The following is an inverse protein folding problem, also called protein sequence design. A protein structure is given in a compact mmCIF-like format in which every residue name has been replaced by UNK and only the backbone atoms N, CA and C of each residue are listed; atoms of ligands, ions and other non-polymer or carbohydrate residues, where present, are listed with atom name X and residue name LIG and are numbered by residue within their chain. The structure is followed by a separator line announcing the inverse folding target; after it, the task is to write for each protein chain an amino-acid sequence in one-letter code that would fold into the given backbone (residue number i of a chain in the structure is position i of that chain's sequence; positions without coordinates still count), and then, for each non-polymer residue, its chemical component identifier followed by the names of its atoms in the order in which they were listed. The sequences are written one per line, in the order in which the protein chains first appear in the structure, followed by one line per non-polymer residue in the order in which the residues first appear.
data_IF_805785224975
#
_entry.id   IF_805785224975
#
_cell.length_a   1.000
_cell.length_b   1.000
_cell.length_c   1.000
_cell.angle_alpha   90.00
_cell.angle_beta   90.00
_cell.angle_gamma   90.00
#
_symmetry.space_group_name_H-M   'P 1'
#
loop_
_entity.id
_entity.type
_entity.pdbx_description
1 polymer ?
#
# COMPACT_ATOMS: atom_id res chain seq x y z
N UNK A 1 -26.73 11.42 2.83
CA UNK A 1 -26.04 11.06 4.35
C UNK A 1 -24.85 12.14 3.98
N UNK A 2 -24.93 12.90 4.88
CA UNK A 2 -24.19 14.35 5.16
C UNK A 2 -22.44 13.48 5.45
N UNK A 3 -21.66 13.93 4.20
CA UNK A 3 -20.64 13.80 4.95
C UNK A 3 -20.15 14.44 5.72
N UNK A 4 -19.97 14.33 6.99
CA UNK A 4 -19.42 15.70 8.34
C UNK A 4 -18.13 14.67 8.51
N UNK A 5 -16.96 14.04 8.03
CA UNK A 5 -15.84 13.59 8.29
C UNK A 5 -14.89 14.01 7.68
N UNK A 6 -14.93 15.33 7.09
CA UNK A 6 -14.18 16.19 6.30
C UNK A 6 -13.41 17.30 6.00
N UNK A 7 -12.91 17.37 7.41
CA UNK A 7 -12.22 18.79 7.99
C UNK A 7 -11.72 18.27 9.34
N UNK A 8 -10.36 17.75 8.92
CA UNK A 8 -9.35 17.73 10.38
C UNK A 8 -7.67 17.52 9.17
N UNK A 9 -7.15 18.25 8.55
CA UNK A 9 -5.97 17.82 7.93
C UNK A 9 -5.27 18.82 7.93
N UNK A 10 -5.13 20.08 9.16
CA UNK A 10 -4.93 21.64 8.83
C UNK A 10 -3.93 21.78 10.15
N UNK A 11 -3.14 20.96 11.21
CA UNK A 11 -3.09 21.50 12.08
C UNK A 11 -2.09 20.07 12.79
N UNK A 12 -1.00 19.57 12.13
CA UNK A 12 -0.40 18.65 12.36
C UNK A 12 1.02 19.03 12.27
N UNK A 13 1.86 19.39 13.16
CA UNK A 13 3.07 20.30 13.22
C UNK A 13 4.14 19.13 13.06
N UNK A 14 3.67 17.64 13.81
CA UNK A 14 4.54 16.62 13.58
C UNK A 14 4.71 15.55 13.04
N UNK A 15 5.24 15.51 12.07
CA UNK A 15 4.65 13.33 11.76
C UNK A 15 5.85 13.21 12.35
N UNK A 16 4.11 11.58 13.15
CA UNK A 16 4.36 10.93 14.09
C UNK A 16 5.41 9.80 13.65
N UNK A 17 6.49 9.44 13.20
CA UNK A 17 7.50 8.55 12.99
C UNK A 17 8.45 8.72 14.06
N UNK A 18 9.17 7.85 14.61
CA UNK A 18 10.26 7.06 15.07
C UNK A 18 11.74 7.02 14.39
N UNK A 19 11.41 6.94 13.44
CA UNK A 19 12.84 6.85 12.31
C UNK A 19 12.98 8.29 12.06
N UNK A 20 14.36 8.14 12.23
CA UNK A 20 15.13 9.71 11.32
C UNK A 20 15.79 8.98 9.80
N UNK A 21 16.22 9.69 9.36
CA UNK A 21 16.90 9.31 8.06
C UNK A 21 18.42 8.44 8.22
N UNK A 22 18.99 8.25 9.04
CA UNK A 22 19.66 7.34 8.97
C UNK A 22 19.60 5.91 8.72
N UNK A 23 20.54 4.87 8.83
CA UNK A 23 21.12 3.96 8.03
C UNK A 23 20.54 3.14 8.53
N UNK A 24 20.60 2.53 9.99
CA UNK A 24 20.28 2.04 11.39
C UNK A 24 18.73 1.79 11.11
N UNK A 25 18.08 2.90 11.15
CA UNK A 25 16.33 3.38 10.86
C UNK A 25 15.97 2.67 9.80
N UNK A 26 16.34 3.07 8.89
CA UNK A 26 16.03 2.26 7.40
C UNK A 26 16.17 0.93 7.22
N UNK A 27 17.47 0.51 8.34
CA UNK A 27 17.35 -1.28 8.16
C UNK A 27 16.75 -1.66 8.97
N UNK A 28 16.11 -0.95 10.23
CA UNK A 28 15.45 -1.33 11.03
C UNK A 28 13.54 -1.78 10.26
N UNK A 29 13.59 -0.42 9.77
CA UNK A 29 12.25 -0.54 8.89
C UNK A 29 11.88 -1.20 7.94
N UNK A 30 13.29 -1.25 6.75
CA UNK A 30 12.98 -2.57 6.20
C UNK A 30 12.91 -4.30 6.50
N UNK A 31 13.78 -4.22 7.42
CA UNK A 31 13.44 -5.37 8.23
C UNK A 31 11.71 -5.73 9.12
N UNK A 32 10.94 -5.05 8.97
CA UNK A 32 9.23 -5.00 9.21
C UNK A 32 8.95 -5.32 7.86
N UNK A 33 9.65 -5.43 6.31
CA UNK A 33 8.44 -5.70 5.13
C UNK A 33 9.13 -7.71 5.29
N UNK A 34 8.18 -8.07 4.64
CA UNK A 34 7.93 -9.48 4.38
C UNK A 34 8.93 -10.15 2.93
N UNK A 35 10.38 -9.45 2.93
CA UNK A 35 11.38 -9.95 2.15
C UNK A 35 11.70 -11.36 2.04
N UNK A 36 11.38 -11.14 0.78
CA UNK A 36 11.81 -12.97 0.36
C UNK A 36 13.56 -12.47 -0.52
N UNK A 37 14.06 -11.98 -0.53
CA UNK A 37 15.46 -11.92 -1.17
C UNK A 37 16.33 -11.56 0.15
N UNK A 38 17.72 -12.55 0.31
CA UNK A 38 18.50 -12.59 1.14
C UNK A 38 19.06 -11.30 1.75
N UNK A 39 18.56 -10.25 1.95
CA UNK A 39 18.81 -8.70 2.29
C UNK A 39 19.77 -8.30 1.27
N UNK A 40 19.78 -8.78 -0.18
CA UNK A 40 20.89 -8.30 -1.34
C UNK A 40 19.55 -7.91 -2.10
N UNK A 41 20.06 -6.82 -2.67
CA UNK A 41 18.88 -6.61 -3.72
C UNK A 41 19.23 -7.27 -4.87
N UNK A 42 18.08 -7.48 -5.65
CA UNK A 42 18.02 -8.33 -7.17
C UNK A 42 18.53 -8.06 -8.22
N UNK A 43 19.33 -8.19 -9.26
CA UNK A 43 19.33 -7.66 -10.68
C UNK A 43 18.41 -6.81 -11.31
N UNK A 44 16.89 -7.79 -10.56
CA UNK A 44 15.50 -7.69 -11.42
C UNK A 44 14.37 -8.09 -10.83
N UNK A 45 13.52 -7.70 -10.70
CA UNK A 45 12.06 -8.36 -9.75
C UNK A 45 11.79 -10.00 -10.58
N UNK A 46 12.10 -10.03 -11.96
CA UNK A 46 11.80 -11.47 -12.29
C UNK A 46 13.06 -12.72 -12.08
N UNK A 47 14.09 -11.65 -11.49
CA UNK A 47 15.03 -12.60 -11.08
C UNK A 47 15.50 -12.86 -10.09
N UNK A 48 14.36 -12.29 -8.72
CA UNK A 48 13.92 -12.48 -7.58
C UNK A 48 13.60 -14.20 -7.11
N UNK A 49 14.14 -14.63 -6.11
CA UNK A 49 13.70 -15.68 -5.52
C UNK A 49 12.66 -15.04 -4.64
N UNK A 50 11.19 -15.69 -4.92
CA UNK A 50 10.32 -15.53 -4.03
C UNK A 50 9.68 -16.65 -3.15
N UNK A 51 8.43 -16.24 -2.87
CA UNK A 51 8.22 -17.54 -1.99
C UNK A 51 6.65 -17.96 -2.35
N UNK A 52 6.61 -19.35 -2.25
CA UNK A 52 5.22 -19.94 -2.64
C UNK A 52 4.07 -19.68 -1.81
N UNK A 53 2.95 -18.59 -2.64
CA UNK A 53 1.69 -18.88 -2.09
C UNK A 53 0.58 -19.59 -2.72
N UNK A 54 0.13 -20.41 -1.59
CA UNK A 54 -0.73 -21.91 -2.28
C UNK A 54 -2.55 -21.08 -2.00
N UNK A 55 -3.08 -21.39 -2.54
CA UNK A 55 -4.41 -20.92 -2.54
C UNK A 55 -5.27 -22.49 -2.95
N UNK A 56 -6.28 -22.60 -1.34
CA UNK A 56 -7.00 -24.00 -2.26
C UNK A 56 -8.64 -23.55 -2.36
N UNK A 57 -8.38 -21.96 -2.62
CA UNK A 57 -10.25 -21.40 -3.63
C UNK A 57 -9.85 -19.69 -3.22
N UNK A 58 -10.69 -19.08 -3.80
CA UNK A 58 -10.61 -17.55 -3.95
C UNK A 58 -9.90 -17.54 -5.89
N UNK A 59 -9.54 -18.78 -6.50
CA UNK A 59 -9.19 -18.90 -7.53
C UNK A 59 -9.77 -19.87 -8.58
N UNK A 60 -9.77 -19.71 -10.02
CA UNK A 60 -9.84 -20.56 -11.19
C UNK A 60 -8.76 -20.72 -11.49
N UNK A 61 -8.75 -21.63 -12.50
CA UNK A 61 -7.77 -22.27 -13.33
C UNK A 61 -7.61 -20.69 -14.34
N UNK A 62 -8.74 -20.30 -14.92
CA UNK A 62 -8.82 -18.68 -15.88
C UNK A 62 -8.04 -17.24 -14.66
N UNK A 63 -8.09 -17.39 -13.80
CA UNK A 63 -7.83 -16.34 -12.76
C UNK A 63 -6.33 -16.58 -11.74
N UNK A 64 -5.86 -17.93 -11.82
CA UNK A 64 -4.82 -17.80 -10.76
C UNK A 64 -3.28 -16.92 -11.83
N UNK A 65 -3.11 -15.90 -11.26
CA UNK A 65 -1.43 -15.53 -11.91
C UNK A 65 -0.69 -16.70 -11.81
N UNK A 66 -0.43 -18.12 -11.62
CA UNK A 66 0.48 -18.99 -11.81
C UNK A 66 0.13 -19.99 -11.91
N UNK A 67 0.57 -21.36 -11.05
CA UNK A 67 -0.04 -22.57 -11.42
C UNK A 67 -1.48 -22.73 -10.94
N UNK A 68 -2.36 -23.90 -11.64
CA UNK A 68 -3.52 -23.87 -11.26
C UNK A 68 -3.77 -25.68 -11.67
N UNK A 69 -3.49 -26.30 -10.12
CA UNK A 69 -4.07 -27.72 -10.38
C UNK A 69 -4.41 -28.27 -9.58
N UNK A 70 -5.21 -29.32 -9.62
CA UNK A 70 -6.24 -29.41 -8.35
C UNK A 70 -6.73 -28.70 -7.74
N UNK A 71 -7.69 -27.57 -8.73
CA UNK A 71 -8.13 -26.76 -7.19
C UNK A 71 -7.76 -25.95 -6.41
N UNK A 72 -5.97 -26.18 -6.52
CA UNK A 72 -4.90 -25.16 -6.25
C UNK A 72 -4.22 -24.56 -7.14
N UNK A 73 -4.54 -23.21 -6.85
CA UNK A 73 -3.59 -22.08 -7.52
C UNK A 73 -2.42 -21.92 -6.18
N UNK A 74 -1.14 -21.77 -7.27
CA UNK A 74 0.32 -21.40 -6.38
C UNK A 74 1.05 -20.09 -7.27
N UNK A 75 1.12 -19.53 -7.07
CA UNK A 75 1.91 -18.30 -7.68
C UNK A 75 2.83 -17.78 -6.39
N UNK A 76 3.80 -16.96 -7.19
CA UNK A 76 5.63 -16.69 -6.63
C UNK A 76 4.94 -15.24 -5.94
N UNK A 77 4.88 -14.82 -4.45
CA UNK A 77 5.21 -13.52 -4.17
C UNK A 77 6.49 -13.67 -4.09
N UNK A 78 6.89 -12.00 -4.79
CA UNK A 78 7.93 -11.37 -4.64
C UNK A 78 8.20 -9.97 -3.89
N UNK A 79 9.42 -10.02 -2.85
CA UNK A 79 9.71 -8.72 -2.73
C UNK A 79 11.02 -8.49 -1.80
N UNK A 80 12.11 -7.35 -1.81
CA UNK A 80 13.22 -6.71 -1.75
C UNK A 80 13.18 -5.71 -1.33
N UNK A 81 13.37 -5.51 -0.40
CA UNK A 81 13.35 -4.02 0.81
C UNK A 81 15.18 -4.15 0.91
N UNK A 82 15.74 -3.37 0.85
CA UNK A 82 17.44 -3.25 0.94
C UNK A 82 17.62 -1.28 1.22
N UNK A 83 18.55 -1.17 2.07
CA UNK A 83 18.71 0.00 2.33
C UNK A 83 20.82 0.20 2.23
N UNK A 84 20.59 1.38 1.66
CA UNK A 84 22.04 1.74 1.45
C UNK A 84 23.08 3.00 1.66
N UNK A 85 23.96 3.52 1.57
CA UNK A 85 24.61 4.89 1.25
C UNK A 85 24.60 5.75 3.19
N UNK A 86 25.45 6.91 3.35
CA UNK A 86 25.57 6.93 4.47
C UNK A 86 25.00 8.25 4.52
N UNK A 87 24.88 9.20 3.38
CA UNK A 87 23.93 10.68 3.68
C UNK A 87 23.87 11.35 2.09
N UNK A 88 22.76 10.79 1.31
CA UNK A 88 21.81 10.68 1.89
C UNK A 88 22.01 8.67 2.15
N UNK A 89 21.21 8.61 2.87
CA UNK A 89 20.68 6.81 3.00
C UNK A 89 19.39 6.53 2.07
N UNK A 90 19.57 5.55 0.92
CA UNK A 90 18.29 5.24 0.36
C UNK A 90 17.63 4.13 0.82
N UNK A 91 16.43 3.59 0.23
CA UNK A 91 15.47 2.99 0.70
C UNK A 91 15.05 2.31 -0.63
N UNK A 92 15.49 1.08 -1.54
CA UNK A 92 15.19 0.40 -2.98
C UNK A 92 14.18 -0.52 -2.02
N UNK A 93 12.89 -0.40 -3.18
CA UNK A 93 12.13 -1.51 -3.01
C UNK A 93 11.72 -2.26 -4.57
N UNK A 94 12.10 -3.52 -4.27
CA UNK A 94 11.61 -4.30 -5.07
C UNK A 94 10.59 -5.51 -5.03
N UNK A 95 9.17 -5.49 -5.97
CA UNK A 95 8.11 -6.46 -5.72
C UNK A 95 7.39 -6.99 -7.04
N UNK A 96 6.68 -7.83 -7.09
CA UNK A 96 6.12 -8.31 -8.03
C UNK A 96 4.55 -7.73 -8.06
N UNK A 97 4.17 -6.95 -7.05
CA UNK A 97 3.21 -6.72 -6.86
C UNK A 97 1.55 -7.40 -6.21
N UNK A 98 2.42 -8.74 -6.43
CA UNK A 98 0.99 -9.82 -5.78
C UNK A 98 1.54 -10.01 -4.04
N UNK A 99 -0.15 -9.63 -3.48
CA UNK A 99 0.11 -10.15 -2.58
C UNK A 99 0.83 -11.61 -1.46
N UNK A 100 0.95 -11.47 -0.26
CA UNK A 100 1.36 -12.75 0.15
C UNK A 100 0.65 -13.05 1.11
N UNK A 101 -1.06 -13.32 0.15
CA UNK A 101 -2.12 -14.27 1.13
C UNK A 101 -2.66 -14.56 -0.28
N UNK A 102 -4.06 -15.24 -0.09
CA UNK A 102 -5.46 -15.63 -1.25
C UNK A 102 -6.57 -14.96 -1.49
N UNK A 103 -6.51 -13.25 -2.46
CA UNK A 103 -7.27 -12.18 -2.40
C UNK A 103 -8.48 -12.93 -2.80
N UNK A 104 -9.61 -12.61 -2.58
CA UNK A 104 -10.74 -12.66 -3.54
C UNK A 104 -10.52 -12.04 -4.66
N UNK A 105 -10.92 -12.31 -5.93
CA UNK A 105 -10.91 -11.07 -6.87
C UNK A 105 -11.61 -11.63 -7.82
N UNK A 106 -12.47 -10.96 -8.89
CA UNK A 106 -13.15 -11.85 -9.96
C UNK A 106 -12.51 -11.58 -11.36
N UNK A 107 -11.46 -11.50 -11.20
CA UNK A 107 -10.48 -11.09 -12.38
C UNK A 107 -8.81 -11.94 -12.18
N UNK A 108 -8.21 -12.22 -13.19
CA UNK A 108 -6.90 -12.87 -13.49
C UNK A 108 -6.00 -11.99 -12.97
N UNK A 109 -5.35 -12.29 -11.48
CA UNK A 109 -3.94 -11.46 -11.53
C UNK A 109 -2.79 -11.26 -11.89
N UNK A 110 -2.36 -9.97 -12.48
CA UNK A 110 -1.41 -9.95 -13.13
C UNK A 110 -0.04 -9.55 -12.00
N UNK A 111 0.88 -9.96 -12.28
CA UNK A 111 2.02 -9.32 -10.89
C UNK A 111 2.55 -8.36 -11.95
N UNK A 112 3.23 -7.42 -11.04
CA UNK A 112 3.65 -5.77 -11.96
C UNK A 112 5.11 -5.98 -11.51
N UNK A 113 5.91 -5.39 -12.36
CA UNK A 113 7.24 -4.94 -12.01
C UNK A 113 7.43 -3.59 -10.86
N UNK A 114 7.98 -3.31 -9.61
CA UNK A 114 7.87 -2.33 -9.00
C UNK A 114 9.32 -2.48 -8.36
N UNK A 115 10.25 -1.47 -9.17
CA UNK A 115 11.41 -1.50 -8.78
C UNK A 115 11.93 -0.17 -8.91
N UNK A 116 11.96 0.59 -7.51
CA UNK A 116 12.27 2.24 -7.39
C UNK A 116 13.56 2.40 -6.45
N UNK A 117 13.98 3.40 -5.95
CA UNK A 117 15.09 3.79 -5.07
C UNK A 117 14.47 5.40 -4.76
N UNK A 118 14.75 5.62 -3.55
CA UNK A 118 14.16 7.08 -2.73
C UNK A 118 15.24 7.48 -1.44
N UNK A 119 15.19 8.21 -1.43
CA UNK A 119 16.29 8.83 0.00
C UNK A 119 14.95 8.57 0.85
N UNK A 120 16.05 7.71 2.10
CA UNK A 120 14.64 6.96 3.27
C UNK A 120 14.73 8.49 4.37
N UNK A 121 13.06 8.64 4.43
CA UNK A 121 12.77 9.51 4.94
C UNK A 121 13.32 11.22 5.24
N UNK A 122 13.90 11.62 4.04
CA UNK A 122 14.10 12.48 3.91
C UNK A 122 13.39 13.74 4.84
N UNK A 123 14.63 14.62 4.75
CA UNK A 123 13.99 15.96 5.49
C UNK A 123 13.12 16.98 4.84
N UNK A 124 11.57 16.70 4.25
CA UNK A 124 10.79 17.19 3.30
C UNK A 124 10.19 18.28 4.42
N UNK A 125 9.75 19.48 4.22
CA UNK A 125 9.40 20.51 4.47
C UNK A 125 7.93 19.96 5.13
N UNK A 126 7.21 19.97 5.73
CA UNK A 126 5.86 19.27 6.11
C UNK A 126 4.97 20.21 4.54
N UNK A 127 5.16 21.23 4.93
CA UNK A 127 4.37 21.99 3.41
C UNK A 127 4.80 22.11 2.57
N UNK A 128 5.78 20.48 1.55
CA UNK A 128 6.24 20.33 0.22
C UNK A 128 5.84 19.15 -0.49
N UNK A 129 4.77 19.15 -1.02
CA UNK A 129 4.55 20.28 -1.34
C UNK A 129 3.29 20.91 -0.73
N UNK A 130 3.34 22.14 -1.07
CA UNK A 130 2.05 22.63 0.51
C UNK A 130 1.10 22.46 -0.02
N UNK A 131 0.43 21.83 0.94
CA UNK A 131 -1.20 21.12 0.80
C UNK A 131 -1.55 21.67 2.06
N UNK A 132 -2.24 22.41 1.52
CA UNK A 132 -3.15 23.65 2.92
C UNK A 132 -4.57 24.09 2.08
N UNK A 133 -5.35 22.97 1.53
CA UNK A 133 -6.24 23.45 0.75
C UNK A 133 -7.79 23.55 1.74
N UNK A 134 -7.97 25.12 1.38
CA UNK A 134 -8.88 25.93 1.82
C UNK A 134 -10.14 25.42 1.58
N UNK A 135 -10.02 24.43 0.84
CA UNK A 135 -11.57 23.98 -0.18
C UNK A 135 -11.85 22.75 -0.11
N UNK A 136 -12.73 21.64 0.28
CA UNK A 136 -12.63 20.47 -0.21
C UNK A 136 -12.86 20.19 -1.90
N UNK A 137 -12.67 21.59 -3.00
CA UNK A 137 -11.96 21.10 -4.03
C UNK A 137 -10.80 21.08 -3.78
N UNK A 138 -10.14 21.59 -2.89
CA UNK A 138 -8.83 21.99 -2.81
C UNK A 138 -7.77 20.59 -2.71
N UNK A 139 -9.04 19.97 -1.61
CA UNK A 139 -8.65 18.96 -1.18
C UNK A 139 -8.97 17.45 -1.92
N UNK A 140 -10.05 17.43 -2.98
CA UNK A 140 -10.10 16.76 -3.70
C UNK A 140 -8.94 16.31 -4.79
N UNK A 141 -8.87 18.00 -5.08
CA UNK A 141 -7.42 18.15 -6.08
C UNK A 141 -6.41 17.80 -5.60
N UNK A 142 -6.42 17.25 -4.09
CA UNK A 142 -5.25 16.77 -3.27
C UNK A 142 -4.97 15.31 -3.62
N UNK A 143 -6.52 14.83 -3.11
CA UNK A 143 -6.23 13.61 -2.72
C UNK A 143 -7.30 12.77 -3.57
N UNK A 144 -7.93 13.36 -4.83
CA UNK A 144 -8.47 12.55 -5.69
C UNK A 144 -8.07 12.55 -7.43
N UNK A 145 -6.64 13.47 -6.84
CA UNK A 145 -6.41 13.51 -8.35
C UNK A 145 -4.99 12.63 -8.39
N UNK A 146 -5.12 11.24 -9.51
CA UNK A 146 -4.69 10.15 -9.72
C UNK A 146 -3.21 10.71 -10.46
N UNK A 147 -3.80 12.01 -11.09
CA UNK A 147 -1.83 13.16 -11.62
C UNK A 147 -1.07 13.81 -11.51
N UNK A 148 -1.78 14.09 -9.83
CA UNK A 148 -1.09 15.08 -9.89
C UNK A 148 0.47 14.83 -8.50
N UNK A 149 0.27 13.19 -8.18
CA UNK A 149 1.18 11.95 -7.70
C UNK A 149 2.31 12.02 -8.43
N UNK A 150 2.38 12.93 -9.54
CA UNK A 150 3.59 13.16 -10.13
C UNK A 150 4.87 13.90 -9.73
N UNK A 151 4.31 14.57 -9.01
CA UNK A 151 5.45 15.76 -8.15
C UNK A 151 5.71 14.62 -5.95
N UNK A 152 7.08 13.99 -6.74
CA UNK A 152 7.49 13.28 -5.69
C UNK A 152 8.59 14.77 -5.14
N UNK A 153 8.82 15.11 -4.02
CA UNK A 153 9.66 16.25 -3.92
C UNK A 153 10.72 15.66 -4.35
N UNK A 154 11.78 16.51 -4.90
CA UNK A 154 12.56 16.62 -5.28
C UNK A 154 14.14 16.22 -4.47
N UNK A 155 13.95 16.40 -3.01
CA UNK A 155 14.78 16.12 -2.22
C UNK A 155 15.01 13.93 -1.92
N UNK A 156 13.37 13.54 -2.10
CA UNK A 156 13.23 12.12 -2.05
C UNK A 156 14.09 11.87 -2.95
N UNK A 157 14.72 11.89 -4.12
CA UNK A 157 15.71 12.06 -5.11
C UNK A 157 15.26 10.50 -5.84
N UNK A 158 13.34 10.33 -5.91
CA UNK A 158 13.22 9.21 -6.46
C UNK A 158 13.24 8.47 -7.73
N UNK A 159 14.17 7.14 -7.86
CA UNK A 159 14.49 6.95 -8.67
C UNK A 159 13.75 5.32 -9.71
N UNK A 160 13.09 5.22 -10.43
CA UNK A 160 12.60 4.20 -10.90
C UNK A 160 13.63 3.05 -12.30
N UNK A 161 14.34 2.45 -10.71
CA UNK A 161 15.20 1.28 -11.89
C UNK A 161 14.06 0.65 -12.94
N UNK A 162 13.09 -0.24 -12.88
CA UNK A 162 12.42 -0.55 -13.39
C UNK A 162 10.69 -0.53 -13.03
N UNK A 163 9.90 -1.09 -14.19
CA UNK A 163 8.50 -0.87 -13.74
C UNK A 163 7.75 -0.18 -15.15
N UNK A 164 6.51 -0.28 -15.24
CA UNK A 164 5.78 0.42 -16.16
C UNK A 164 5.11 1.62 -15.61
N UNK A 165 5.35 2.43 -16.53
CA UNK A 165 3.54 3.63 -16.44
C UNK A 165 3.02 4.03 -14.93
N UNK A 166 2.93 2.91 -14.91
CA UNK A 166 1.55 1.81 -13.72
C UNK A 166 2.11 2.70 -12.78
N UNK A 167 2.93 3.05 -12.52
CA UNK A 167 3.91 3.81 -11.22
C UNK A 167 3.38 5.25 -11.11
N UNK A 168 2.52 5.65 -11.89
CA UNK A 168 2.38 7.16 -11.90
C UNK A 168 0.89 6.98 -10.87
N UNK A 169 0.38 6.30 -10.56
CA UNK A 169 -0.86 6.01 -9.56
C UNK A 169 -0.20 5.26 -8.05
N UNK A 170 1.22 4.69 -8.05
CA UNK A 170 1.91 4.52 -7.16
C UNK A 170 1.94 5.73 -5.60
N UNK A 171 1.18 5.46 -4.73
CA UNK A 171 1.60 6.52 -3.60
C UNK A 171 2.50 5.71 -2.54
N UNK A 172 2.63 4.60 -2.56
CA UNK A 172 4.10 3.56 -1.84
C UNK A 172 3.88 1.89 -1.88
N UNK A 173 4.35 1.56 -1.34
CA UNK A 173 4.16 0.04 -1.34
C UNK A 173 4.23 -0.65 0.24
N UNK A 174 3.66 -1.19 0.37
CA UNK A 174 3.23 -2.23 1.72
C UNK A 174 4.05 -2.89 1.91
N UNK A 175 3.68 -3.30 3.23
CA UNK A 175 4.91 -4.40 3.85
C UNK A 175 5.15 -5.36 2.82
N UNK A 176 4.02 -6.13 2.50
CA UNK A 176 3.56 -7.44 2.12
C UNK A 176 3.95 -7.14 0.00
N UNK A 177 4.17 -5.84 0.07
CA UNK A 177 4.56 -5.52 -1.56
C UNK A 177 3.98 -5.41 -2.61
N UNK A 178 2.64 -5.39 -1.71
CA UNK A 178 1.56 -5.00 -2.61
C UNK A 178 1.19 -3.27 -2.62
N UNK A 179 1.10 -2.57 -4.20
CA UNK A 179 1.39 -1.27 -3.88
C UNK A 179 0.22 -0.34 -3.43
N UNK A 180 0.55 0.39 -2.43
CA UNK A 180 -1.02 1.85 -2.04
C UNK A 180 -1.01 2.46 -3.38
N UNK A 181 -2.30 2.49 -3.94
CA UNK A 181 -2.63 3.10 -4.47
C UNK A 181 -3.31 4.67 -4.44
N UNK A 182 -3.45 5.96 -5.07
CA UNK A 182 -4.74 6.81 -4.70
C UNK A 182 -5.75 6.64 -4.43
N UNK A 183 -6.35 7.38 -3.69
CA UNK A 183 -7.54 7.23 -2.79
C UNK A 183 -9.03 6.66 -4.22
N UNK A 184 -9.08 7.80 -4.85
CA UNK A 184 -9.49 7.32 -6.46
C UNK A 184 -9.17 5.56 -7.28
N UNK A 185 -10.13 4.82 -7.39
CA UNK A 185 -9.78 3.82 -8.89
C UNK A 185 -9.20 4.68 -9.96
N UNK A 186 -8.72 3.76 -10.68
CA UNK A 186 -8.53 4.25 -12.58
C UNK A 186 -9.33 5.10 -13.26
N UNK A 187 -10.96 4.60 -12.51
CA UNK A 187 -12.68 5.27 -13.40
C UNK A 187 -12.56 6.52 -12.49
N UNK A 188 -11.70 6.88 -11.71
CA UNK A 188 -11.97 8.29 -10.91
C UNK A 188 -13.19 8.17 -10.13
N UNK A 189 -13.34 6.94 -9.04
CA UNK A 189 -14.79 6.93 -8.11
C UNK A 189 -13.99 6.24 -6.77
N UNK A 190 -14.52 6.18 -6.07
CA UNK A 190 -14.28 5.67 -4.93
C UNK A 190 -14.70 4.00 -5.19
N UNK A 191 -13.58 3.57 -4.50
CA UNK A 191 -13.30 1.85 -4.83
C UNK A 191 -14.65 1.10 -3.47
N UNK A 192 -14.48 1.56 -2.05
CA UNK A 192 -15.27 1.46 -1.49
C UNK A 192 -17.05 1.74 -1.65
N UNK A 193 -17.36 2.68 -2.50
CA UNK A 193 -18.68 2.98 -2.87
C UNK A 193 -18.97 3.68 -4.30
N UNK A 194 -18.60 2.52 -5.40
CA UNK A 194 -18.73 3.20 -6.24
C UNK A 194 -19.92 3.55 -6.77
N UNK A 195 -20.80 4.32 -8.05
CA UNK A 195 -21.54 4.71 -7.86
C UNK A 195 -22.04 3.24 -9.48
N UNK A 196 -20.96 2.70 -9.90
CA UNK A 196 -21.62 1.95 -10.78
C UNK A 196 -20.47 0.37 -10.09
N UNK A 197 -21.32 -0.78 -9.54
CA UNK A 197 -20.95 -2.06 -9.20
C UNK A 197 -20.17 -2.89 -10.38
N UNK A 198 -19.47 -2.42 -10.90
CA UNK A 198 -18.83 -2.97 -11.71
C UNK A 198 -17.47 -3.79 -10.64
N UNK A 199 -17.35 -5.35 -11.42
CA UNK A 199 -17.02 -5.98 -10.14
C UNK A 199 -15.74 -6.01 -9.86
N UNK A 200 -14.77 -5.01 -11.40
CA UNK A 200 -13.36 -4.99 -11.02
C UNK A 200 -13.10 -3.88 -9.82
N UNK A 201 -14.05 -3.17 -9.14
CA UNK A 201 -14.15 -2.02 -8.03
C UNK A 201 -14.39 -2.86 -7.13
N UNK A 202 -14.61 -3.91 -6.47
CA UNK A 202 -14.70 -5.00 -5.91
C UNK A 202 -13.78 -5.03 -4.41
N UNK A 203 -13.67 -4.44 -3.63
CA UNK A 203 -12.84 -4.18 -2.58
C UNK A 203 -13.08 -5.90 -2.09
N UNK A 204 -11.87 -6.69 -1.51
CA UNK A 204 -12.14 -8.15 -0.64
C UNK A 204 -12.20 -7.30 1.01
N UNK A 205 -12.28 -8.19 1.98
CA UNK A 205 -11.85 -8.03 3.21
C UNK A 205 -10.64 -8.04 3.36
N UNK A 206 -9.40 -7.69 2.78
CA UNK A 206 -8.30 -7.27 2.97
C UNK A 206 -8.29 -5.61 2.56
N UNK A 207 -9.22 -5.01 2.17
CA UNK A 207 -9.77 -3.72 1.33
C UNK A 207 -8.58 -3.64 0.21
N UNK A 208 -8.21 -4.71 -0.55
CA UNK A 208 -7.56 -4.31 -2.21
C UNK A 208 -8.32 -4.85 -2.81
N UNK A 209 -7.87 -4.86 -4.24
CA UNK A 209 -9.11 -5.06 -5.27
C UNK A 209 -7.91 -5.07 -6.60
N UNK A 210 -8.15 -5.46 -7.78
CA UNK A 210 -7.15 -5.19 -8.87
C UNK A 210 -7.78 -4.13 -9.41
N UNK A 211 -7.06 -3.16 -10.38
CA UNK A 211 -7.43 -2.36 -11.46
C UNK A 211 -7.65 -3.07 -12.84
N UNK A 212 -7.53 -2.48 -13.53
CA UNK A 212 -8.13 -2.56 -14.95
C UNK A 212 -7.02 -2.79 -15.48
N UNK A 213 -5.74 -3.21 -15.57
CA UNK A 213 -4.73 -4.60 -16.02
C UNK A 213 -4.76 -4.92 -14.64
N UNK A 214 -5.38 -5.73 -13.78
CA UNK A 214 -5.59 -6.75 -12.97
C UNK A 214 -4.13 -6.63 -12.23
N UNK A 215 -3.90 -5.46 -11.58
CA UNK A 215 -2.97 -5.75 -10.58
C UNK A 215 -3.82 -5.16 -9.61
N UNK A 216 -3.03 -6.55 -8.62
CA UNK A 216 -3.66 -5.56 -6.86
C UNK A 216 -3.29 -4.70 -6.28
N UNK A 217 -3.86 -3.68 -5.54
CA UNK A 217 -3.37 -2.93 -5.26
C UNK A 217 -4.25 -2.53 -3.71
N UNK A 218 -4.01 -1.40 -2.55
CA UNK A 218 -4.37 -1.29 -1.76
C UNK A 218 -4.87 0.28 -2.05
N UNK A 219 -6.00 0.97 -1.47
CA UNK A 219 -6.37 2.43 -1.28
C UNK A 219 -6.16 3.13 -0.20
N UNK A 220 -5.85 2.01 1.27
CA UNK A 220 -5.97 2.56 2.11
C UNK A 220 -5.05 1.41 2.86
N UNK A 221 -4.51 1.91 3.98
CA UNK A 221 -3.90 0.98 5.56
C UNK A 221 -4.37 -0.88 4.77
N UNK A 222 -4.21 -1.85 4.58
CA UNK A 222 -4.53 -3.12 4.74
C UNK A 222 -3.95 -3.81 5.80
N UNK A 223 -5.16 -3.69 6.60
CA UNK A 223 -3.99 -4.68 8.18
C UNK A 223 -4.01 -5.96 8.03
N UNK A 224 -4.31 -6.65 6.63
CA UNK A 224 -4.17 -7.88 5.86
C UNK A 224 -2.56 -8.08 5.74
N UNK A 225 -1.99 -6.70 5.28
CA UNK A 225 -0.42 -7.04 5.34
C UNK A 225 0.09 -6.68 6.25
N UNK A 226 0.10 -6.53 7.16
CA UNK A 226 0.57 -6.64 8.57
C UNK A 226 0.22 -8.44 9.53
N UNK A 227 -0.86 -8.69 9.25
CA UNK A 227 -2.08 -9.66 10.00
C UNK A 227 -2.63 -10.58 8.83
N UNK A 228 -1.58 -11.41 8.28
CA UNK A 228 -1.55 -12.08 7.04
C UNK A 228 -3.01 -13.29 7.49
N UNK A 229 -4.12 -13.22 6.58
CA UNK A 229 -5.05 -14.36 6.76
C UNK A 229 -5.12 -15.56 6.43
N UNK A 230 -5.15 -16.44 7.79
CA UNK A 230 -5.23 -18.26 7.31
C UNK A 230 -6.16 -17.91 5.81
N UNK A 231 -6.23 -18.79 5.14
CA UNK A 231 -7.19 -19.12 3.90
C UNK A 231 -7.61 -18.12 3.51
N UNK A 232 -8.40 -18.45 2.63
CA UNK A 232 -9.74 -17.33 1.61
C UNK A 232 -9.79 -16.04 2.19
N UNK A 233 -9.96 -14.98 1.58
CA UNK A 233 -10.52 -13.85 2.20
C UNK A 233 -11.60 -13.61 1.58
N UNK A 234 -13.17 -13.19 2.26
CA UNK A 234 -14.26 -12.98 1.60
C UNK A 234 -14.36 -11.44 0.94
N UNK A 235 -15.31 -11.41 0.51
CA UNK A 235 -15.49 -9.94 -0.30
C UNK A 235 -15.97 -8.58 1.11
N UNK A 236 -15.69 -7.82 1.15
CA UNK A 236 -16.06 -6.59 1.52
C UNK A 236 -17.60 -6.95 1.92
N UNK A 237 -18.19 -6.75 0.82
CA UNK A 237 -19.50 -7.04 1.03
C UNK A 237 -20.44 -8.75 1.81
N UNK A 238 -19.26 -9.32 1.95
CA UNK A 238 -19.72 -10.55 2.29
C UNK A 238 -19.61 -10.62 3.85
N UNK A 239 -18.79 -9.25 4.09
CA UNK A 239 -18.46 -9.24 5.54
C UNK A 239 -18.92 -8.15 6.38
N UNK A 240 -20.25 -8.57 7.03
CA UNK A 240 -20.85 -7.75 7.55
C UNK A 240 -19.96 -6.32 8.08
N UNK A 241 -18.88 -6.55 8.93
CA UNK A 241 -18.03 -5.71 9.20
C UNK A 241 -17.70 -4.79 8.25
N UNK A 242 -16.88 -4.96 7.53
CA UNK A 242 -16.97 -4.45 6.21
C UNK A 242 -17.56 -3.62 5.71
N UNK A 243 -18.57 -4.24 5.14
CA UNK A 243 -19.87 -4.09 4.34
C UNK A 243 -20.71 -2.75 5.10
N UNK A 244 -20.90 -2.73 6.63
CA UNK A 244 -21.15 -1.60 7.19
C UNK A 244 -20.66 -0.13 7.39
N UNK A 245 -19.55 -0.56 7.78
CA UNK A 245 -18.27 0.62 8.26
C UNK A 245 -16.98 0.42 7.47
N UNK A 246 -16.89 0.87 6.46
CA UNK A 246 -15.43 0.10 5.66
C UNK A 246 -13.85 0.96 6.86
N UNK A 247 -14.12 1.97 7.13
CA UNK A 247 -13.08 3.00 8.42
C UNK A 247 -12.89 2.35 9.01
N UNK A 248 -14.00 1.99 10.50
CA UNK A 248 -13.71 1.38 11.39
C UNK A 248 -13.22 -0.02 11.29
N UNK A 249 -14.06 -0.75 10.28
CA UNK A 249 -13.38 -2.60 9.82
C UNK A 249 -11.86 -2.18 9.70
N UNK A 250 -11.36 -1.14 8.48
CA UNK A 250 -9.85 -1.06 8.38
C UNK A 250 -8.72 -0.86 9.24
N UNK A 251 -9.28 0.24 10.58
CA UNK A 251 -8.79 0.06 11.54
C UNK A 251 -9.32 -1.36 12.79
N UNK A 252 -9.82 -2.04 13.00
CA UNK A 252 -10.36 -2.90 13.53
C UNK A 252 -9.07 -4.36 13.13
N UNK A 253 -8.79 -4.22 11.69
CA UNK A 253 -7.91 -5.13 11.06
C UNK A 253 -6.21 -4.98 11.95
N UNK A 254 -6.23 -3.84 12.77
CA UNK A 254 -5.05 -3.51 13.62
C UNK A 254 -5.49 -4.02 15.15
N UNK A 255 -6.24 -4.20 15.47
CA UNK A 255 -6.60 -4.64 16.29
C UNK A 255 -5.43 -5.55 17.38
N UNK A 256 -4.60 -6.53 16.78
CA UNK A 256 -3.60 -6.82 17.40
C UNK A 256 -2.47 -6.44 17.49
N UNK A 257 -2.33 -5.35 16.62
CA UNK A 257 -1.21 -4.11 16.41
C UNK A 257 -1.42 -2.85 16.68
N UNK A 258 -1.97 -2.87 17.97
CA UNK A 258 -1.62 -1.62 18.76
C UNK A 258 -1.02 -0.30 18.83
N UNK A 259 0.22 -0.55 18.43
CA UNK A 259 1.45 -0.03 18.30
C UNK A 259 1.34 0.92 16.91
N UNK A 260 2.66 1.96 17.38
CA UNK A 260 2.96 2.02 16.09
C UNK A 260 4.08 1.23 14.76
N UNK A 261 2.83 0.95 14.05
CA UNK A 261 3.62 -0.23 13.12
C UNK A 261 3.79 0.36 11.56
N UNK A 262 4.66 -0.09 11.22
CA UNK A 262 5.62 0.38 9.71
C UNK A 262 4.45 -0.50 8.90
N UNK A 263 3.52 -0.41 8.11
CA UNK A 263 2.99 -0.84 7.03
C UNK A 263 3.15 -0.92 5.37
N UNK A 264 4.11 0.31 5.63
CA UNK A 264 4.72 0.42 4.19
C UNK A 264 6.08 1.66 4.04
N UNK A 265 6.22 2.19 2.73
CA UNK A 265 6.92 3.48 2.44
C UNK A 265 6.44 3.36 1.03
N UNK A 266 6.48 5.15 1.05
CA UNK A 266 6.23 6.14 0.60
C UNK A 266 7.13 6.17 -0.34
N UNK A 267 6.57 6.58 -2.21
CA UNK A 267 6.93 6.86 -3.16
C UNK A 267 8.33 8.27 -2.76
N UNK A 268 8.15 8.94 -1.80
CA UNK A 268 8.71 9.64 -1.63
C UNK A 268 9.77 9.64 -0.45
N UNK A 269 9.72 8.31 -0.16
CA UNK A 269 10.77 7.61 0.69
C UNK A 269 10.44 7.51 2.02
N UNK A 270 9.33 8.42 2.78
CA UNK A 270 8.98 8.72 4.38
C UNK A 270 8.27 7.13 4.38
N UNK A 271 8.34 6.69 5.72
CA UNK A 271 7.47 5.53 6.50
C UNK A 271 6.29 5.52 6.78
N UNK A 272 5.38 4.85 5.96
CA UNK A 272 3.98 4.44 6.16
C UNK A 272 3.81 3.78 7.55
N UNK A 273 2.70 4.36 8.38
CA UNK A 273 2.28 3.74 9.99
C UNK A 273 0.96 3.51 9.81
N UNK A 274 0.81 2.67 10.45
CA UNK A 274 -0.57 1.94 10.94
C UNK A 274 -1.52 3.54 11.65
N UNK A 275 -2.45 3.00 11.92
CA UNK A 275 -3.66 3.80 12.54
C UNK A 275 -3.39 3.67 14.14
N UNK A 276 -2.29 3.40 15.07
CA UNK A 276 -2.19 3.58 16.19
C UNK A 276 -1.04 4.19 16.12
N UNK A 277 -0.73 5.26 17.97
CA UNK A 277 0.58 6.01 18.37
C UNK A 277 1.27 4.71 18.61
N UNK A 278 2.45 5.02 19.12
CA UNK A 278 3.38 4.21 20.29
C UNK A 278 2.43 3.86 21.51
N UNK A 279 2.21 4.59 21.69
CA UNK A 279 0.82 4.71 23.18
C UNK A 279 -0.01 3.47 23.50
N UNK A 280 -0.58 2.93 22.36
CA UNK A 280 -2.04 2.35 22.42
C UNK A 280 -2.83 3.06 21.52
N UNK A 281 -3.09 4.44 21.61
CA UNK A 281 -4.26 5.44 21.26
C UNK A 281 -4.26 4.87 19.55
N UNK A 282 -5.59 5.46 18.96
CA UNK A 282 -5.69 5.10 17.50
C UNK A 282 -5.42 6.99 17.09
N UNK A 283 -4.92 6.88 16.02
CA UNK A 283 -4.92 8.22 15.27
C UNK A 283 -6.03 8.77 15.39
N UNK A 284 -6.80 9.66 15.80
CA UNK A 284 -8.35 10.25 15.30
C UNK A 284 -7.64 11.43 14.14
N UNK A 285 -6.53 11.51 13.73
CA UNK A 285 -6.49 12.59 12.45
C UNK A 285 -6.39 11.47 12.05
N UNK A 286 -7.15 11.00 10.81
CA UNK A 286 -6.81 10.18 9.34
C UNK A 286 -6.38 10.74 8.35
N UNK A 287 -5.24 11.98 8.64
CA UNK A 287 -4.13 12.65 7.76
C UNK A 287 -2.88 12.09 7.72
N UNK A 288 -3.29 10.74 8.36
CA UNK A 288 -1.68 9.82 7.85
C UNK A 288 -1.63 8.90 7.15
N UNK A 289 -2.62 8.84 6.31
CA UNK A 289 -1.99 7.45 5.45
C UNK A 289 -1.16 7.65 4.26
N UNK A 290 -1.33 8.83 3.57
CA UNK A 290 -0.90 9.54 1.99
C UNK A 290 -0.21 11.03 2.12
N UNK A 291 0.74 11.68 2.92
CA UNK A 291 1.40 12.21 1.85
C UNK A 291 2.54 11.77 1.35
#
# INVERSE_FOLDING_TARGET
MTSAFLLFLLYIPVIYGTASNSLSDCNAVAAKFDTTCGGIAASSVTAMTGVNVTCSSGFTSTTCPGTYSGSVCVFSHKLCVTCSGSSPVTIRVQSNGLPRYCPNVPVTLVGTTIDFTVNFNPDVNINSPVHNPSSASALYGIVCNISSQMTVPSVSNFVLNSGSASVSTLAGVSIDGVSIENVNSANNVDPFYPPDVTLTERVDACLGHPNFQSVYHYHMASGCAVNRPSGSISSCTGTTACNTNVSNYGISLFNNNRNLTVIGVAKDGHVIYGPYYSSGSEVNDMSLFLQ
#
